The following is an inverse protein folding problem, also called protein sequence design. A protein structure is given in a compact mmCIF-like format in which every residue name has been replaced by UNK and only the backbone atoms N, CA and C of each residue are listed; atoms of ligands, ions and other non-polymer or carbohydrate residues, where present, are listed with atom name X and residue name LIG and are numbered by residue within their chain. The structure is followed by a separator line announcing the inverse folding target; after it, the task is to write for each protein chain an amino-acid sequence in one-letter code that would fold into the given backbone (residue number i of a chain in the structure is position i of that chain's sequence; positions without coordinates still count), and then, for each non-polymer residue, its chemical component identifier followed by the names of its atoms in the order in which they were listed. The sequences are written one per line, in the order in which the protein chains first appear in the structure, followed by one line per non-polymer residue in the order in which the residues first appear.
data_IF_886220088305
#
_entry.id   IF_886220088305
#
_cell.length_a   1.000
_cell.length_b   1.000
_cell.length_c   1.000
_cell.angle_alpha   90.00
_cell.angle_beta   90.00
_cell.angle_gamma   90.00
#
_symmetry.space_group_name_H-M   'P 1'
#
loop_
_entity.id
_entity.type
_entity.pdbx_description
1 polymer ?
#
# COMPACT_ATOMS: atom_id res chain seq x y z
N UNK A 1 -35.31 -25.73 -24.67
CA UNK A 1 -33.92 -25.02 -25.12
C UNK A 1 -33.75 -23.41 -25.23
N UNK A 2 -33.76 -22.71 -24.38
CA UNK A 2 -32.60 -22.10 -24.46
C UNK A 2 -31.16 -21.84 -23.55
N UNK A 3 -29.71 -22.28 -23.19
CA UNK A 3 -28.92 -21.82 -22.56
C UNK A 3 -28.61 -20.09 -23.27
N UNK A 4 -28.58 -19.10 -23.00
CA UNK A 4 -27.64 -18.32 -22.49
C UNK A 4 -27.58 -17.81 -21.29
N UNK A 5 -26.17 -17.76 -20.31
CA UNK A 5 -25.56 -16.97 -19.77
C UNK A 5 -24.09 -16.87 -19.63
N UNK A 6 -23.24 -16.24 -20.76
CA UNK A 6 -22.26 -15.87 -20.60
C UNK A 6 -22.33 -14.71 -19.56
N UNK A 7 -22.25 -14.24 -18.33
CA UNK A 7 -21.64 -13.74 -17.60
C UNK A 7 -20.05 -14.46 -17.05
N UNK A 8 -19.37 -13.83 -17.06
CA UNK A 8 -17.47 -13.98 -17.10
C UNK A 8 -17.74 -12.66 -16.10
N UNK A 9 -18.08 -12.37 -15.30
CA UNK A 9 -17.52 -11.56 -13.77
C UNK A 9 -15.99 -12.10 -13.53
N UNK A 10 -14.68 -11.31 -13.36
CA UNK A 10 -13.83 -11.53 -12.96
C UNK A 10 -14.50 -11.16 -11.10
N UNK A 11 -15.06 -11.90 -10.19
CA UNK A 11 -15.01 -11.29 -9.10
C UNK A 11 -14.06 -10.63 -8.16
N UNK A 12 -14.20 -9.96 -8.11
CA UNK A 12 -13.20 -8.76 -6.91
C UNK A 12 -14.23 -9.61 -5.51
N UNK A 13 -13.56 -10.10 -5.16
CA UNK A 13 -13.31 -11.00 -3.60
C UNK A 13 -13.91 -9.86 -2.60
N UNK A 14 -13.63 -8.50 -2.81
CA UNK A 14 -14.19 -7.75 -2.21
C UNK A 14 -16.02 -7.39 -2.29
N UNK A 15 -16.31 -7.55 -2.74
CA UNK A 15 -17.62 -7.76 -3.38
C UNK A 15 -18.71 -8.19 -2.31
N UNK A 16 -19.02 -7.64 -1.00
CA UNK A 16 -19.49 -8.08 0.20
C UNK A 16 -19.32 -7.91 1.44
N UNK A 17 -17.93 -6.91 1.51
CA UNK A 17 -17.88 -5.82 2.77
C UNK A 17 -18.76 -4.87 2.71
N UNK A 18 -19.77 -5.09 3.82
CA UNK A 18 -20.91 -3.70 3.89
C UNK A 18 -19.49 -2.14 4.12
N UNK A 19 -19.89 -1.40 3.54
CA UNK A 19 -19.03 -0.12 3.37
C UNK A 19 -18.91 -0.24 4.98
N UNK A 20 -17.79 -0.41 5.69
CA UNK A 20 -17.91 0.14 7.43
C UNK A 20 -18.41 1.39 7.35
N UNK A 21 -19.35 1.47 8.36
CA UNK A 21 -20.24 2.62 7.80
C UNK A 21 -19.33 3.37 9.20
N UNK A 22 -18.82 4.68 8.85
CA UNK A 22 -17.78 5.89 9.60
C UNK A 22 -19.15 5.98 10.89
N UNK A 23 -18.44 5.78 11.64
CA UNK A 23 -18.73 5.70 13.22
C UNK A 23 -18.53 7.23 13.30
N UNK A 24 -17.41 7.83 12.59
CA UNK A 24 -16.93 9.29 12.87
C UNK A 24 -17.09 10.17 12.23
N UNK A 25 -18.27 10.21 11.04
CA UNK A 25 -18.49 11.24 9.83
C UNK A 25 -17.97 12.98 10.38
N UNK A 26 -18.29 12.87 12.18
CA UNK A 26 -17.73 14.52 12.25
C UNK A 26 -17.00 14.59 12.35
N UNK A 27 -15.97 13.68 12.18
CA UNK A 27 -14.25 14.69 12.35
C UNK A 27 -13.53 14.04 11.12
N UNK A 28 -14.64 13.91 10.02
CA UNK A 28 -13.75 14.03 8.76
C UNK A 28 -13.51 15.20 7.91
N UNK A 29 -14.22 16.26 8.21
CA UNK A 29 -14.07 17.35 7.63
C UNK A 29 -12.27 17.66 7.17
N UNK A 30 -12.40 17.80 5.75
CA UNK A 30 -10.59 18.18 5.20
C UNK A 30 -9.84 16.88 4.92
N UNK A 31 -10.23 15.93 5.26
CA UNK A 31 -9.69 14.54 4.65
C UNK A 31 -9.92 14.11 3.56
N UNK A 32 -11.07 14.86 3.19
CA UNK A 32 -11.36 14.57 1.12
C UNK A 32 -10.24 15.23 0.20
N UNK A 33 -9.81 16.29 1.31
CA UNK A 33 -8.74 17.06 0.23
C UNK A 33 -7.50 16.62 0.86
N UNK A 34 -6.83 15.54 1.78
CA UNK A 34 -5.93 14.71 1.73
C UNK A 34 -6.35 13.82 0.77
N UNK A 35 -6.97 13.31 0.41
CA UNK A 35 -7.53 11.98 -0.16
C UNK A 35 -7.57 12.29 -1.80
N UNK A 36 -7.83 13.22 -2.51
CA UNK A 36 -7.60 14.04 -3.39
C UNK A 36 -6.02 14.24 -3.47
N UNK A 37 -5.23 14.63 -2.57
CA UNK A 37 -3.90 14.87 -2.75
C UNK A 37 -2.87 13.33 -2.86
N UNK A 38 -3.41 12.26 -2.11
CA UNK A 38 -2.88 10.86 -2.56
C UNK A 38 -3.50 10.67 -3.79
N UNK A 39 -4.43 10.65 -3.87
CA UNK A 39 -4.58 10.19 -4.90
C UNK A 39 -4.12 10.69 -6.78
N UNK A 40 -3.70 12.28 -6.40
CA UNK A 40 -3.17 12.75 -7.73
C UNK A 40 -1.73 12.64 -7.47
N UNK A 41 -0.78 11.39 -6.60
CA UNK A 41 0.26 11.74 -6.36
C UNK A 41 0.28 9.91 -7.22
N UNK A 42 -0.78 9.11 -7.66
CA UNK A 42 -0.84 8.23 -7.50
C UNK A 42 -1.12 7.59 -9.18
N UNK A 43 -1.26 9.07 -9.86
CA UNK A 43 -1.65 9.42 -11.02
C UNK A 43 -0.51 9.55 -11.96
N UNK A 44 -0.15 8.76 -13.02
CA UNK A 44 0.94 9.01 -13.81
C UNK A 44 0.88 10.68 -14.37
N UNK A 45 1.96 11.40 -14.38
CA UNK A 45 1.76 12.76 -14.44
C UNK A 45 3.08 13.25 -16.16
N UNK A 46 2.29 13.06 -17.09
CA UNK A 46 2.92 13.22 -18.11
C UNK A 46 3.74 15.13 -18.19
N UNK A 47 4.65 14.76 -17.88
CA UNK A 47 5.70 16.28 -17.83
C UNK A 47 5.65 16.59 -16.07
N UNK A 48 5.75 15.24 -15.30
CA UNK A 48 6.37 15.66 -13.95
C UNK A 48 8.14 15.97 -13.96
N UNK A 49 8.39 17.12 -13.78
CA UNK A 49 9.78 17.88 -13.34
C UNK A 49 10.06 16.31 -12.31
N UNK A 50 11.33 16.22 -12.36
CA UNK A 50 11.61 15.30 -11.62
C UNK A 50 11.62 16.01 -10.51
N UNK A 51 11.01 14.69 -9.70
CA UNK A 51 10.88 15.39 -8.03
C UNK A 51 12.56 15.52 -7.55
N UNK A 52 12.79 16.75 -6.37
CA UNK A 52 13.62 16.73 -5.86
C UNK A 52 13.96 15.58 -4.97
N UNK A 53 13.26 14.22 -4.98
CA UNK A 53 13.07 13.37 -4.17
C UNK A 53 12.83 12.03 -5.05
N UNK A 54 13.93 11.67 -5.86
CA UNK A 54 13.97 10.28 -6.67
C UNK A 54 13.04 9.31 -7.51
N UNK A 55 12.01 10.31 -8.07
CA UNK A 55 11.19 9.40 -8.60
C UNK A 55 11.85 10.46 -10.65
N UNK A 56 11.76 9.28 -11.36
CA UNK A 56 11.94 9.86 -12.83
C UNK A 56 10.84 10.42 -13.47
N UNK A 57 10.87 11.27 -14.80
CA UNK A 57 9.64 11.67 -15.28
C UNK A 57 8.54 11.17 -15.76
N UNK A 58 7.46 11.20 -14.73
CA UNK A 58 6.07 11.26 -15.39
C UNK A 58 5.28 9.90 -15.17
N UNK A 59 6.12 8.78 -14.36
CA UNK A 59 4.87 7.64 -14.04
C UNK A 59 4.59 8.08 -12.06
N UNK A 60 3.67 7.89 -12.44
CA UNK A 60 2.68 8.17 -11.10
C UNK A 60 2.93 6.72 -9.98
N UNK A 61 3.35 7.81 -8.76
CA UNK A 61 4.44 6.82 -7.71
C UNK A 61 3.85 5.59 -7.05
N UNK A 62 4.32 4.29 -7.53
CA UNK A 62 3.95 3.17 -6.87
C UNK A 62 4.39 2.94 -5.78
N UNK A 63 5.14 4.01 -4.89
CA UNK A 63 4.88 3.86 -3.10
C UNK A 63 4.94 5.45 -2.41
N UNK A 64 3.54 5.42 -1.53
CA UNK A 64 2.90 6.43 -1.05
C UNK A 64 3.03 5.98 0.64
N UNK A 65 3.76 6.92 1.29
CA UNK A 65 3.74 6.90 3.06
C UNK A 65 2.74 8.01 3.07
N UNK A 66 2.04 7.58 4.42
CA UNK A 66 1.20 8.44 5.06
C UNK A 66 2.00 8.23 6.38
N UNK A 67 2.17 9.62 6.59
CA UNK A 67 2.78 10.01 8.29
C UNK A 67 1.73 10.45 8.75
N UNK A 68 2.32 10.71 10.39
CA UNK A 68 1.54 11.31 11.31
C UNK A 68 1.69 10.80 12.99
N UNK A 69 0.89 11.47 13.86
CA UNK A 69 1.16 10.72 14.73
C UNK A 69 0.49 10.17 15.44
N UNK A 70 0.94 9.18 16.31
CA UNK A 70 -0.47 8.17 16.88
C UNK A 70 -1.57 8.96 17.08
N UNK A 71 -2.72 7.88 16.48
CA UNK A 71 -4.02 8.40 16.67
C UNK A 71 -4.16 9.70 15.94
N UNK A 72 -4.00 9.90 14.78
CA UNK A 72 -4.67 11.05 13.87
C UNK A 72 -5.01 10.73 13.07
N UNK A 73 -5.41 9.31 12.76
CA UNK A 73 -6.57 8.82 11.94
C UNK A 73 -5.65 8.46 10.21
N UNK A 74 -4.73 7.85 10.46
CA UNK A 74 -3.90 7.59 8.93
C UNK A 74 -4.70 6.20 8.64
N UNK A 75 -4.86 5.50 9.36
CA UNK A 75 -5.85 4.10 8.85
C UNK A 75 -6.47 4.15 8.63
N UNK A 76 -7.67 5.42 9.40
CA UNK A 76 -8.80 5.55 8.79
C UNK A 76 -8.82 6.51 7.91
N UNK A 77 -7.57 7.35 7.75
CA UNK A 77 -7.46 8.24 6.06
C UNK A 77 -7.19 7.04 4.90
N UNK A 78 -6.64 6.06 4.74
CA UNK A 78 -6.50 4.81 4.02
C UNK A 78 -7.78 4.26 4.12
N UNK A 79 -7.78 3.88 4.81
CA UNK A 79 -9.41 2.89 4.67
C UNK A 79 -10.61 3.06 4.60
N UNK A 80 -11.28 4.32 5.24
CA UNK A 80 -12.21 4.56 5.27
C UNK A 80 -12.35 5.86 3.91
N UNK A 81 -10.99 6.43 3.71
CA UNK A 81 -11.04 7.45 2.42
C UNK A 81 -10.27 6.36 0.89
N UNK A 82 -9.16 6.64 0.74
CA UNK A 82 -8.29 6.25 -0.27
C UNK A 82 -8.72 4.92 -0.75
N UNK A 83 -8.72 3.70 0.23
CA UNK A 83 -9.45 2.48 -0.32
C UNK A 83 -10.79 2.63 -0.96
N UNK A 84 -11.88 3.14 -0.40
CA UNK A 84 -12.97 3.61 -1.05
C UNK A 84 -12.83 4.50 -2.78
N UNK A 85 -12.21 4.88 -2.57
CA UNK A 85 -11.61 6.36 -3.27
C UNK A 85 -11.41 5.65 -4.82
N UNK A 86 -10.67 4.75 -4.68
CA UNK A 86 -9.89 3.17 -5.27
C UNK A 86 -10.95 2.60 -5.76
N UNK A 87 -11.40 1.90 -5.40
CA UNK A 87 -12.91 1.13 -5.69
C UNK A 87 -13.44 2.27 -6.81
N UNK A 88 -13.97 3.37 -6.68
CA UNK A 88 -14.81 3.81 -7.12
C UNK A 88 -13.96 4.68 -9.17
N UNK A 89 -13.01 3.79 -8.83
CA UNK A 89 -11.86 4.23 -9.85
C UNK A 89 -11.40 6.15 -10.07
N UNK A 90 -11.22 6.05 -8.88
CA UNK A 90 -10.50 7.98 -8.70
C UNK A 90 -9.00 7.76 -9.43
N UNK A 91 -8.23 6.69 -9.81
CA UNK A 91 -7.18 6.29 -10.10
C UNK A 91 -7.87 5.68 -11.40
N UNK A 92 -7.24 6.37 -12.57
CA UNK A 92 -7.87 5.35 -13.93
C UNK A 92 -7.62 4.15 -13.93
N UNK A 93 -8.93 3.19 -13.99
CA UNK A 93 -8.42 1.84 -14.43
C UNK A 93 -8.65 0.81 -12.64
N UNK A 94 -8.85 1.77 -11.63
CA UNK A 94 -8.48 1.37 -9.97
C UNK A 94 -9.70 0.49 -9.32
N UNK A 95 -10.22 0.41 -10.44
CA UNK A 95 -12.07 -0.25 -10.23
C UNK A 95 -11.89 -1.66 -9.95
N UNK A 96 -10.85 -2.20 -11.18
CA UNK A 96 -10.25 -3.21 -11.39
C UNK A 96 -8.93 -3.70 -10.08
N UNK A 97 -8.45 -2.82 -9.44
CA UNK A 97 -6.95 -2.73 -8.52
C UNK A 97 -7.58 -4.28 -7.14
N UNK A 98 -6.53 -5.12 -7.19
CA UNK A 98 -6.48 -6.22 -6.15
C UNK A 98 -6.35 -5.16 -4.81
N UNK A 99 -6.96 -5.47 -3.47
CA UNK A 99 -6.55 -4.35 -2.34
C UNK A 99 -6.08 -5.51 -1.40
N UNK A 100 -5.27 -5.35 -0.97
CA UNK A 100 -4.38 -5.96 0.38
C UNK A 100 -4.34 -5.47 1.51
N UNK A 101 -4.58 -5.90 2.75
CA UNK A 101 -4.19 -4.77 3.91
C UNK A 101 -3.18 -5.62 4.43
N UNK A 102 -2.03 -5.21 5.23
CA UNK A 102 -1.43 -6.48 6.38
C UNK A 102 -0.89 -4.86 7.53
N UNK A 103 -0.42 -6.13 8.94
CA UNK A 103 0.22 -5.21 9.71
C UNK A 103 1.65 -6.14 9.51
N UNK A 104 2.64 -5.55 9.67
CA UNK A 104 3.73 -6.24 9.81
C UNK A 104 4.11 -7.31 10.80
N UNK A 105 3.92 -6.94 11.94
CA UNK A 105 4.07 -7.78 13.67
C UNK A 105 5.48 -8.10 13.42
N UNK A 106 5.30 -9.66 13.99
CA UNK A 106 6.68 -10.22 14.71
C UNK A 106 7.66 -10.95 13.24
N UNK A 107 6.56 -11.25 12.63
CA UNK A 107 6.60 -11.75 11.28
C UNK A 107 5.96 -11.65 9.37
N UNK A 108 6.33 -10.68 9.22
CA UNK A 108 5.68 -9.89 8.38
C UNK A 108 5.71 -10.65 7.06
N UNK A 109 7.07 -11.66 6.55
CA UNK A 109 6.79 -12.38 5.22
C UNK A 109 5.29 -13.19 5.26
N UNK A 110 5.16 -13.97 6.59
CA UNK A 110 3.74 -14.65 6.98
C UNK A 110 2.44 -13.93 6.98
N UNK A 111 2.84 -12.66 7.49
CA UNK A 111 1.30 -11.74 7.64
C UNK A 111 1.21 -11.14 6.13
N UNK A 112 2.36 -11.27 4.92
CA UNK A 112 2.17 -10.75 3.85
C UNK A 112 1.78 -11.69 2.91
N UNK A 113 1.77 -13.06 2.89
CA UNK A 113 1.85 -14.44 2.49
C UNK A 113 -0.06 -14.66 2.99
N UNK A 114 -0.37 -14.16 3.73
CA UNK A 114 -1.57 -14.32 4.66
C UNK A 114 -2.95 -13.39 3.84
N UNK A 115 -1.95 -12.49 3.86
CA UNK A 115 -2.94 -11.10 3.48
C UNK A 115 -3.01 -11.16 1.51
N UNK A 116 -2.23 -11.65 1.13
CA UNK A 116 -2.26 -12.21 -0.52
C UNK A 116 -3.23 -13.72 -0.97
N UNK A 117 -3.00 -14.52 0.23
CA UNK A 117 -3.79 -15.30 -0.10
C UNK A 117 -5.34 -15.41 0.00
N UNK A 118 -5.69 -14.36 0.85
CA UNK A 118 -6.82 -13.58 0.69
C UNK A 118 -7.86 -12.82 -0.46
N UNK A 119 -7.28 -12.44 -1.60
CA UNK A 119 -7.21 -12.38 -3.10
C UNK A 119 -6.40 -12.88 -4.38
N UNK A 120 -6.06 -13.99 -3.53
CA UNK A 120 -5.65 -15.05 -4.21
C UNK A 120 -6.11 -16.97 -4.21
N UNK A 121 -7.34 -17.17 -3.66
CA UNK A 121 -7.56 -18.11 -3.26
C UNK A 121 -7.60 -19.70 -3.91
N UNK A 122 -7.32 -19.23 -5.35
CA UNK A 122 -7.34 -20.38 -6.09
C UNK A 122 -5.59 -20.60 -6.18
N UNK A 123 -4.87 -20.09 -5.84
CA UNK A 123 -3.02 -19.98 -6.25
C UNK A 123 -2.26 -20.20 -4.75
N UNK A 124 -2.75 -20.69 -3.84
CA UNK A 124 -2.17 -20.65 -2.80
C UNK A 124 -0.83 -20.71 -2.44
N UNK A 125 -0.84 -22.16 -3.43
CA UNK A 125 0.61 -23.73 -2.95
C UNK A 125 1.67 -23.64 -3.34
N UNK A 126 2.18 -21.92 -3.74
CA UNK A 126 3.85 -21.46 -3.82
C UNK A 126 4.25 -20.47 -3.04
N UNK A 127 3.10 -19.55 -2.53
CA UNK A 127 3.81 -17.80 -2.39
C UNK A 127 4.74 -17.81 -1.20
N UNK A 128 4.86 -18.56 -0.35
CA UNK A 128 5.98 -18.48 1.22
C UNK A 128 6.81 -18.77 -0.32
N UNK A 129 7.05 -19.73 -0.61
CA UNK A 129 8.66 -20.01 -1.27
C UNK A 129 8.86 -18.58 -2.28
N UNK A 130 7.78 -18.43 -3.64
CA UNK A 130 8.39 -16.89 -3.99
C UNK A 130 8.33 -16.15 -2.94
N UNK A 131 7.74 -15.60 -2.20
CA UNK A 131 7.90 -14.80 -1.52
C UNK A 131 10.14 -14.77 -0.43
N UNK A 132 10.20 -15.58 -0.14
CA UNK A 132 10.98 -16.23 0.52
C UNK A 132 12.32 -15.92 -0.36
N UNK A 133 12.46 -16.24 -1.93
CA UNK A 133 13.28 -16.90 -2.87
C UNK A 133 14.34 -15.62 -3.22
N UNK A 134 14.17 -13.99 -3.31
CA UNK A 134 14.49 -13.38 -3.17
C UNK A 134 13.93 -11.85 -3.47
N UNK A 135 14.56 -10.40 -3.31
CA UNK A 135 13.45 -9.48 -3.37
C UNK A 135 12.50 -9.49 -4.44
N UNK A 136 12.52 -10.11 -5.82
CA UNK A 136 11.42 -10.28 -6.59
C UNK A 136 10.46 -10.75 -6.58
N UNK A 137 10.67 -11.62 -5.28
CA UNK A 137 9.68 -12.28 -4.94
C UNK A 137 7.77 -12.00 -4.58
N UNK A 138 7.59 -10.26 -4.47
CA UNK A 138 6.69 -9.99 -4.22
C UNK A 138 5.98 -9.41 -5.67
N UNK A 139 6.90 -9.30 -6.55
CA UNK A 139 6.96 -8.57 -8.00
C UNK A 139 6.22 -10.05 -8.74
N UNK A 140 6.48 -11.52 -8.59
CA UNK A 140 6.03 -13.05 -8.94
C UNK A 140 5.10 -13.32 -8.80
N UNK A 141 4.38 -13.21 -6.95
CA UNK A 141 3.37 -13.37 -6.85
C UNK A 141 2.42 -12.43 -7.30
N UNK A 142 2.79 -11.43 -7.47
CA UNK A 142 1.13 -10.04 -7.93
C UNK A 142 1.10 -10.62 -9.60
N UNK A 143 2.27 -11.24 -10.17
CA UNK A 143 2.07 -11.50 -11.74
C UNK A 143 1.53 -12.89 -11.51
N UNK A 144 1.16 -13.95 -10.34
CA UNK A 144 0.80 -15.29 -10.55
C UNK A 144 -0.77 -14.58 -10.21
N UNK A 145 -1.05 -14.03 -9.16
CA UNK A 145 -2.57 -13.84 -8.33
C UNK A 145 -3.21 -12.68 -9.63
N UNK A 146 -2.63 -11.92 -10.35
CA UNK A 146 -3.33 -11.15 -10.61
C UNK A 146 -3.56 -11.20 -12.37
N UNK A 147 -4.73 -10.70 -13.21
CA UNK A 147 -5.09 -11.33 -14.16
C UNK A 147 -3.91 -10.59 -15.01
N UNK A 148 -4.21 -11.07 -16.04
CA UNK A 148 -3.91 -10.80 -17.68
C UNK A 148 -4.19 -9.86 -18.44
N UNK A 149 -4.24 -8.47 -17.66
CA UNK A 149 -4.92 -7.24 -17.77
C UNK A 149 -4.40 -6.33 -16.94
N UNK A 150 -4.92 -4.78 -17.08
CA UNK A 150 -3.98 -3.95 -16.72
C UNK A 150 -4.27 -3.66 -14.66
N UNK A 151 -5.19 -4.57 -14.06
CA UNK A 151 -5.31 -4.75 -13.22
C UNK A 151 -3.64 -4.39 -12.17
N UNK A 152 -3.96 -3.97 -10.93
CA UNK A 152 -2.75 -3.83 -10.04
C UNK A 152 -3.09 -4.38 -8.72
N UNK A 153 -1.80 -4.36 -8.16
CA UNK A 153 -2.18 -4.65 -6.27
C UNK A 153 -1.78 -4.02 -5.84
N UNK A 154 -2.71 -3.07 -4.74
CA UNK A 154 -2.68 -2.67 -3.59
C UNK A 154 -2.38 -2.60 -2.49
N UNK A 155 -0.85 -2.72 -1.71
CA UNK A 155 -0.46 -3.00 -0.60
C UNK A 155 -0.38 -2.41 0.20
N UNK A 156 -1.19 -2.23 1.08
CA UNK A 156 -1.57 -1.57 2.38
C UNK A 156 -0.73 -2.00 3.43
N UNK A 157 0.27 -1.40 4.01
CA UNK A 157 0.92 -1.62 5.11
C UNK A 157 0.83 -1.21 6.01
N UNK A 158 0.25 -1.18 7.20
CA UNK A 158 -0.35 -0.20 8.44
C UNK A 158 0.72 -0.36 9.09
N UNK A 159 0.91 0.53 10.27
CA UNK A 159 1.99 0.57 11.46
C UNK A 159 3.39 0.21 10.47
N UNK A 160 3.60 0.76 9.59
CA UNK A 160 5.18 0.68 9.45
C UNK A 160 6.05 0.85 9.61
N UNK A 161 6.17 1.22 10.96
CA UNK A 161 7.20 1.62 12.28
C UNK A 161 7.67 -0.29 12.92
N UNK A 162 6.14 -0.91 12.60
CA UNK A 162 6.52 -2.33 13.49
C UNK A 162 7.79 -3.43 12.65
N UNK A 163 8.02 -3.02 11.63
CA UNK A 163 8.82 -3.36 10.54
C UNK A 163 10.87 -3.47 11.77
N UNK A 164 10.84 -2.05 12.20
CA UNK A 164 11.74 -2.09 12.90
C UNK A 164 11.96 -2.20 14.31
N UNK A 165 10.12 -1.89 14.80
CA UNK A 165 10.02 -2.48 16.43
C UNK A 165 10.36 -3.83 16.65
N UNK A 166 9.36 -4.67 16.26
CA UNK A 166 8.42 -6.20 16.41
C UNK A 166 9.34 -7.16 15.50
N UNK A 167 9.81 -6.30 14.50
CA UNK A 167 11.47 -8.02 13.80
C UNK A 167 12.22 -7.38 14.10
N UNK A 168 12.89 -8.70 15.02
CA UNK A 168 14.48 -8.89 15.53
C UNK A 168 14.98 -9.18 14.74
N UNK A 169 14.87 -10.41 14.05
CA UNK A 169 15.66 -11.09 12.87
C UNK A 169 16.14 -9.57 11.67
N UNK A 170 17.17 -9.21 11.55
CA UNK A 170 17.74 -7.94 10.99
C UNK A 170 17.50 -8.69 9.14
N UNK A 171 18.04 -10.18 9.50
CA UNK A 171 17.76 -10.33 7.88
C UNK A 171 16.59 -10.88 7.09
N UNK A 172 15.42 -11.27 8.22
CA UNK A 172 14.32 -10.90 7.81
C UNK A 172 13.70 -9.60 7.58
N UNK A 173 14.56 -8.83 8.33
CA UNK A 173 13.68 -7.41 7.88
C UNK A 173 14.00 -6.24 6.92
N UNK A 174 15.30 -7.10 6.23
CA UNK A 174 16.01 -6.62 4.74
C UNK A 174 15.86 -7.28 3.93
N UNK A 175 15.35 -8.42 4.02
CA UNK A 175 14.62 -9.29 3.22
C UNK A 175 13.24 -8.58 2.69
N UNK A 176 12.21 -8.39 3.63
CA UNK A 176 11.25 -7.82 3.90
C UNK A 176 11.11 -6.48 3.12
N UNK A 177 11.80 -5.70 3.28
CA UNK A 177 12.38 -4.13 2.94
C UNK A 177 12.58 -4.37 1.45
N UNK A 178 13.93 -5.07 1.33
CA UNK A 178 14.26 -5.33 -0.22
C UNK A 178 12.96 -5.97 -1.46
N UNK A 179 12.06 -6.75 -0.92
CA UNK A 179 10.43 -6.77 -1.41
C UNK A 179 9.73 -5.26 -1.79
N UNK A 180 9.56 -4.86 -0.94
CA UNK A 180 9.01 -3.49 -0.82
C UNK A 180 9.66 -2.48 -1.60
N UNK A 181 10.97 -2.48 -1.40
CA UNK A 181 11.76 -1.37 -2.56
C UNK A 181 11.65 -2.06 -3.92
N UNK A 182 11.78 -3.21 -4.01
CA UNK A 182 12.01 -3.81 -6.05
C UNK A 182 10.17 -3.98 -6.11
N UNK A 183 9.21 -3.83 -5.40
CA UNK A 183 7.52 -3.66 -5.90
C UNK A 183 7.53 -2.08 -5.92
N UNK A 184 8.60 -1.29 -5.49
CA UNK A 184 8.01 -0.01 -5.35
C UNK A 184 9.19 1.18 -6.85
N UNK A 185 9.96 0.40 -6.89
CA UNK A 185 11.50 0.96 -7.77
C UNK A 185 11.19 0.06 -9.21
N UNK A 186 10.74 -1.12 -9.60
CA UNK A 186 10.96 -1.96 -10.65
C UNK A 186 9.61 -1.12 -11.75
N UNK A 187 10.34 -0.56 -13.08
CA UNK A 187 9.30 0.29 -14.03
C UNK A 187 8.02 -0.67 -14.19
N UNK A 188 8.19 -1.67 -14.57
CA UNK A 188 6.87 -2.67 -14.62
C UNK A 188 6.03 -2.84 -13.43
N UNK A 189 6.20 -3.00 -12.65
CA UNK A 189 5.63 -3.26 -11.15
C UNK A 189 4.21 -3.23 -11.53
N UNK A 190 3.60 -4.45 -11.39
CA UNK A 190 2.06 -3.95 -11.38
C UNK A 190 1.61 -4.09 -9.27
N UNK A 191 2.66 -3.11 -8.68
CA UNK A 191 2.06 -3.55 -7.41
C UNK A 191 2.53 -2.09 -6.90
N UNK A 192 1.57 -1.67 -6.27
CA UNK A 192 1.84 -0.10 -5.79
C UNK A 192 1.65 -0.59 -3.91
N UNK A 193 2.39 0.02 -3.38
CA UNK A 193 2.89 0.40 -1.66
C UNK A 193 2.12 1.29 -1.42
N UNK A 194 1.48 1.52 -0.63
CA UNK A 194 0.84 2.64 0.62
C UNK A 194 1.29 1.68 2.06
N UNK A 195 2.12 2.73 2.64
CA UNK A 195 2.70 2.14 4.14
C UNK A 195 1.70 3.76 5.19
N UNK A 196 1.32 3.12 6.40
CA UNK A 196 1.43 4.35 7.24
C UNK A 196 2.42 4.17 7.99
N UNK A 197 2.95 5.39 8.55
CA UNK A 197 4.28 5.16 9.58
C UNK A 197 3.96 6.66 11.01
N UNK A 198 4.15 6.47 11.85
CA UNK A 198 4.40 6.89 13.04
C UNK A 198 5.55 8.19 13.05
N UNK A 199 5.41 9.61 13.28
CA UNK A 199 6.44 10.00 13.54
C UNK A 199 6.56 10.60 14.57
N UNK A 200 7.26 11.48 15.35
CA UNK A 200 6.98 12.12 16.33
C UNK A 200 6.97 13.37 15.65
N UNK A 201 6.02 14.54 15.87
CA UNK A 201 6.37 15.79 15.50
C UNK A 201 7.63 16.37 16.20
N UNK A 202 8.55 17.14 15.34
CA UNK A 202 9.54 18.06 16.19
C UNK A 202 8.41 19.01 16.72
N UNK A 203 9.26 19.10 18.44
CA UNK A 203 8.52 20.34 19.20
C UNK A 203 8.19 21.55 18.88
N UNK A 204 7.65 21.87 17.63
CA UNK A 204 7.56 23.69 17.42
C UNK A 204 6.57 23.52 16.52
N UNK A 205 5.82 22.60 16.01
CA UNK A 205 4.34 22.71 15.28
C UNK A 205 3.13 22.69 15.95
N UNK A 206 2.20 23.34 16.04
CA UNK A 206 1.11 23.00 16.50
C UNK A 206 0.41 21.21 15.97
N UNK A 207 -0.33 20.56 16.81
CA UNK A 207 -0.91 19.99 16.86
C UNK A 207 -1.95 19.16 15.51
N UNK A 208 -2.49 18.48 14.82
CA UNK A 208 -3.55 17.92 14.16
C UNK A 208 -2.80 17.93 13.11
N UNK A 209 -1.79 17.60 12.07
CA UNK A 209 -1.73 17.43 11.11
C UNK A 209 -1.18 15.95 9.81
N UNK A 210 -1.98 15.14 9.98
CA UNK A 210 -1.30 13.93 8.57
C UNK A 210 -1.02 14.39 7.77
N UNK A 211 0.28 13.77 7.26
CA UNK A 211 1.19 14.82 6.20
C UNK A 211 0.91 13.40 5.52
N UNK A 212 0.63 13.00 4.14
CA UNK A 212 1.06 12.30 3.58
C UNK A 212 1.94 12.75 2.69
N UNK A 213 2.82 12.21 2.97
CA UNK A 213 4.81 12.62 2.17
C UNK A 213 5.37 11.45 1.45
N UNK A 214 5.33 11.35 0.15
CA UNK A 214 6.24 10.71 -0.84
C UNK A 214 7.28 10.57 -0.22
N UNK A 215 7.88 9.40 0.30
CA UNK A 215 8.81 9.30 0.34
C UNK A 215 9.84 8.34 -0.56
N UNK A 216 11.37 8.19 -0.73
CA UNK A 216 11.85 7.28 -1.44
C UNK A 216 11.41 6.03 -0.60
N UNK A 217 11.68 4.56 -1.59
CA UNK A 217 11.44 3.69 -0.50
C UNK A 217 12.99 3.36 0.34
N UNK A 218 13.97 4.11 -0.27
CA UNK A 218 15.52 3.71 0.19
C UNK A 218 15.57 4.74 1.43
N UNK A 219 14.53 5.72 1.93
CA UNK A 219 14.55 6.53 2.88
C UNK A 219 14.19 5.86 4.58
N UNK A 220 13.51 4.06 4.14
CA UNK A 220 13.41 3.74 4.92
C UNK A 220 14.30 2.63 5.12
N UNK A 221 15.71 3.01 4.87
CA UNK A 221 17.12 1.89 4.72
C UNK A 221 18.17 3.05 5.11
N UNK A 222 18.10 4.13 4.88
CA UNK A 222 19.65 4.87 5.38
C UNK A 222 19.79 5.68 5.95
N UNK A 223 18.49 6.28 6.86
CA UNK A 223 17.85 7.14 8.03
C UNK A 223 16.28 6.73 8.20
N UNK A 224 17.13 5.77 9.65
CA UNK A 224 15.11 5.66 9.92
C UNK A 224 15.12 7.23 10.98
N UNK A 225 14.27 7.69 10.52
CA UNK A 225 13.62 9.10 11.22
C UNK A 225 13.60 8.63 12.44
N UNK A 226 14.72 9.66 12.99
CA UNK A 226 15.36 9.26 14.21
C UNK A 226 15.00 8.27 15.27
N UNK A 227 15.16 7.08 14.99
CA UNK A 227 14.31 6.49 16.75
C UNK A 227 16.09 6.67 17.70
N UNK A 228 15.26 7.56 18.46
CA UNK A 228 16.30 7.77 19.96
C UNK A 228 15.44 7.43 21.05
N UNK A 229 15.39 6.53 21.72
CA UNK A 229 14.69 6.07 22.61
C UNK A 229 14.14 6.26 23.40
N UNK A 230 13.09 5.83 24.25
CA UNK A 230 12.27 5.93 25.69
C UNK A 230 11.42 7.07 25.63
#
# INVERSE_FOLDING_TARGET
MPIPTEDFYPENPYKGLRAFQSADYQDFFGREKLVEKLIKRMIPTPNASPSQWGGEKGEGTSFLAVVGPSGSGKSSLVKAGLIPALWRGAVPGSEKWFIVEMLPGAHPLDELEIALTRVAANQAGNMHEQLARDERGLLRVANLILPNDDSELVLVIDQFEEVFTLLEDEAARIHFLNLIHAAATEPRSRVRVIVTHRAHAAATEPRSRVRGIVTHPADFYDRPLQYVGF
#
